data_IF_592017207132
#
_entry.id   IF_592017207132
#
_cell.length_a   1.000
_cell.length_b   1.000
_cell.length_c   1.000
_cell.angle_alpha   90.00
_cell.angle_beta   90.00
_cell.angle_gamma   90.00
#
_symmetry.space_group_name_H-M   'P 1'
#
loop_
_entity.id
_entity.type
_entity.pdbx_description
1 polymer ?
#
# COMPACT_ATOMS: atom_id res chain seq x y z
N UNK A 1 18.30 20.74 -17.35
CA UNK A 1 17.69 22.35 -17.64
C UNK A 1 19.20 22.91 -18.33
N UNK A 2 20.17 23.94 -17.29
CA UNK A 2 20.93 24.52 -17.53
C UNK A 2 22.00 24.22 -18.96
N UNK A 3 22.39 22.82 -19.00
CA UNK A 3 23.49 22.61 -19.78
C UNK A 3 22.90 22.46 -21.18
N UNK A 4 21.18 21.79 -21.28
CA UNK A 4 20.73 22.22 -22.26
C UNK A 4 20.29 23.68 -23.06
N UNK A 5 20.16 24.47 -22.01
CA UNK A 5 19.86 26.05 -22.51
C UNK A 5 21.46 26.61 -22.78
N UNK A 6 22.11 26.42 -22.44
CA UNK A 6 23.49 27.07 -22.66
C UNK A 6 24.28 26.27 -24.31
N UNK A 7 23.77 25.22 -24.55
CA UNK A 7 24.07 24.12 -25.76
C UNK A 7 23.15 25.12 -27.21
N UNK A 8 21.67 25.37 -26.97
CA UNK A 8 20.78 25.70 -27.22
C UNK A 8 21.27 27.34 -27.86
N UNK A 9 21.80 28.16 -26.67
CA UNK A 9 22.15 29.35 -27.41
C UNK A 9 23.50 29.19 -27.91
N UNK A 10 24.24 28.14 -27.70
CA UNK A 10 25.38 27.85 -28.59
C UNK A 10 25.00 27.39 -30.10
N UNK A 11 23.96 27.36 -30.40
CA UNK A 11 23.47 26.46 -31.91
C UNK A 11 24.09 25.27 -32.10
N UNK A 12 24.17 24.32 -31.02
CA UNK A 12 24.58 23.10 -31.14
C UNK A 12 23.96 22.41 -30.95
N UNK A 13 22.87 21.66 -31.85
CA UNK A 13 21.43 21.06 -31.26
C UNK A 13 21.97 19.76 -31.22
N UNK A 14 23.01 19.25 -32.07
CA UNK A 14 22.84 17.88 -32.33
C UNK A 14 23.53 17.21 -30.28
N UNK A 15 24.48 18.16 -29.67
CA UNK A 15 24.76 18.05 -28.63
C UNK A 15 23.37 18.32 -27.48
N UNK A 16 22.67 19.13 -27.58
CA UNK A 16 21.17 19.38 -26.86
C UNK A 16 20.57 18.12 -27.34
N UNK A 17 20.01 17.73 -28.18
CA UNK A 17 19.23 16.51 -28.46
C UNK A 17 19.84 15.16 -28.07
N UNK A 18 21.24 14.87 -27.98
CA UNK A 18 22.20 13.41 -27.26
C UNK A 18 21.70 13.86 -25.73
N UNK A 19 22.35 14.84 -25.22
CA UNK A 19 21.84 15.07 -23.87
C UNK A 19 19.63 14.49 -23.32
N UNK A 20 19.40 15.24 -23.98
CA UNK A 20 17.88 15.04 -23.89
C UNK A 20 17.49 13.53 -23.99
N UNK A 21 18.16 12.72 -25.45
CA UNK A 21 17.83 11.70 -25.47
C UNK A 21 18.40 10.34 -24.48
N UNK A 22 19.64 10.84 -23.91
CA UNK A 22 20.18 9.86 -22.78
C UNK A 22 19.15 10.64 -21.48
N UNK A 23 18.73 11.36 -21.33
CA UNK A 23 17.80 11.69 -19.92
C UNK A 23 16.95 11.50 -20.09
N UNK A 24 16.17 10.89 -21.35
CA UNK A 24 15.06 10.53 -21.20
C UNK A 24 15.03 9.00 -21.40
N UNK A 25 15.75 8.05 -21.71
CA UNK A 25 16.27 7.12 -20.93
C UNK A 25 16.50 6.55 -19.60
N UNK A 26 16.82 7.61 -19.29
CA UNK A 26 17.49 7.57 -17.70
C UNK A 26 15.88 7.66 -16.89
N UNK A 27 15.09 8.35 -17.07
CA UNK A 27 13.29 8.91 -16.97
C UNK A 27 12.86 7.40 -16.62
N UNK A 28 12.57 7.09 -17.99
CA UNK A 28 12.16 5.88 -18.16
C UNK A 28 12.85 4.57 -17.48
N UNK A 29 14.18 4.60 -17.01
CA UNK A 29 14.59 3.25 -16.58
C UNK A 29 14.40 3.64 -15.37
N UNK A 30 14.76 5.42 -14.57
CA UNK A 30 13.85 4.88 -13.21
C UNK A 30 12.66 5.36 -12.72
N UNK A 31 11.88 5.12 -13.51
CA UNK A 31 10.56 4.79 -13.83
C UNK A 31 10.49 3.27 -13.29
N UNK A 32 10.54 2.77 -14.32
CA UNK A 32 10.49 1.50 -14.14
C UNK A 32 11.23 0.71 -13.14
N UNK A 33 12.28 0.99 -11.96
CA UNK A 33 13.27 0.20 -11.44
C UNK A 33 12.36 0.76 -10.03
N UNK A 34 12.06 2.24 -10.10
CA UNK A 34 11.40 2.26 -8.76
C UNK A 34 10.12 1.57 -8.61
N UNK A 35 8.65 1.45 -9.64
CA UNK A 35 7.71 0.83 -9.50
C UNK A 35 8.09 -0.92 -9.69
N UNK A 36 8.78 -1.55 -10.29
CA UNK A 36 9.47 -2.72 -9.79
C UNK A 36 9.85 -3.17 -8.63
N UNK A 37 10.30 -2.18 -8.08
CA UNK A 37 11.41 -2.19 -6.29
C UNK A 37 9.81 -1.75 -5.31
N UNK A 38 8.89 -1.02 -5.70
CA UNK A 38 7.42 -1.02 -5.01
C UNK A 38 6.83 -2.17 -5.19
N UNK A 39 6.64 -2.94 -6.16
CA UNK A 39 5.95 -3.95 -6.56
C UNK A 39 6.91 -5.19 -5.58
N UNK A 40 7.86 -5.80 -5.48
CA UNK A 40 8.63 -6.22 -5.24
C UNK A 40 8.16 -6.26 -3.45
N UNK A 41 8.61 -5.21 -3.02
CA UNK A 41 8.32 -4.31 -1.55
C UNK A 41 7.07 -5.34 -1.27
N UNK A 42 6.03 -4.69 -1.84
CA UNK A 42 4.95 -5.04 -1.64
C UNK A 42 3.83 -6.42 -1.50
N UNK A 43 5.07 -7.08 -2.17
CA UNK A 43 4.56 -8.38 -2.63
C UNK A 43 5.36 -9.06 -1.17
N UNK A 44 6.60 -9.03 -0.96
CA UNK A 44 7.32 -9.38 0.23
C UNK A 44 6.52 -9.10 1.56
N UNK A 45 5.98 -8.25 1.69
CA UNK A 45 5.22 -7.53 3.16
C UNK A 45 4.26 -7.90 3.07
N UNK A 46 3.51 -8.76 1.99
CA UNK A 46 1.97 -9.52 2.12
C UNK A 46 1.99 -10.92 2.92
N UNK A 47 2.52 -11.02 4.14
CA UNK A 47 1.98 -11.83 5.69
C UNK A 47 1.24 -12.79 4.51
N UNK A 48 1.72 -13.81 3.51
CA UNK A 48 0.98 -15.14 2.74
C UNK A 48 0.25 -15.93 4.23
N UNK A 49 -1.22 -14.99 4.19
CA UNK A 49 -2.12 -16.54 4.44
C UNK A 49 -2.79 -16.57 3.10
N UNK A 50 -2.00 -17.20 2.56
CA UNK A 50 -2.73 -17.82 0.97
C UNK A 50 -4.21 -18.51 1.17
N UNK A 51 -3.98 -18.85 2.05
CA UNK A 51 -5.20 -20.22 2.76
C UNK A 51 -5.98 -20.17 4.08
N UNK A 52 -7.32 -20.32 4.12
CA UNK A 52 -7.66 -20.13 4.90
C UNK A 52 -8.61 -21.38 5.15
N UNK A 53 -8.95 -22.28 6.46
CA UNK A 53 -9.68 -23.36 6.76
C UNK A 53 -11.40 -22.86 6.97
N UNK A 54 -11.79 -23.76 5.69
CA UNK A 54 -13.32 -23.38 5.95
C UNK A 54 -14.07 -24.46 6.16
N UNK A 55 -14.99 -24.47 7.20
CA UNK A 55 -15.97 -25.24 7.44
C UNK A 55 -17.02 -25.60 6.29
N UNK A 56 -17.22 -26.43 5.25
CA UNK A 56 -18.21 -26.52 4.81
C UNK A 56 -18.65 -28.18 5.43
N UNK A 57 -19.74 -28.06 5.46
CA UNK A 57 -20.42 -29.47 5.74
C UNK A 57 -20.06 -30.30 7.04
N UNK A 58 -19.22 -29.70 7.99
CA UNK A 58 -18.69 -30.37 9.09
C UNK A 58 -17.27 -30.66 8.41
N UNK A 59 -16.55 -30.45 7.68
CA UNK A 59 -15.50 -30.79 7.41
C UNK A 59 -14.72 -29.55 7.09
N UNK A 60 -13.11 -29.72 7.28
CA UNK A 60 -12.41 -28.54 7.53
C UNK A 60 -12.14 -28.75 5.90
N UNK A 61 -11.60 -27.62 4.81
CA UNK A 61 -11.27 -27.88 3.76
C UNK A 61 -10.57 -26.39 3.77
N UNK A 62 -9.02 -25.92 2.90
CA UNK A 62 -8.39 -25.28 3.30
C UNK A 62 -8.68 -24.66 1.41
N UNK A 63 -8.97 -23.37 1.57
CA UNK A 63 -9.29 -22.66 0.42
C UNK A 63 -8.52 -21.30 0.09
N UNK A 64 -8.59 -21.26 -0.95
CA UNK A 64 -8.10 -19.49 -1.10
C UNK A 64 -8.57 -18.63 -0.41
N UNK A 65 -8.23 -17.71 0.54
CA UNK A 65 -8.71 -16.30 1.31
C UNK A 65 -9.79 -15.22 0.42
N UNK A 66 -9.54 -15.64 -1.13
CA UNK A 66 -10.12 -14.60 -2.11
C UNK A 66 -11.37 -15.22 -2.63
N UNK A 67 -11.48 -16.55 -2.33
CA UNK A 67 -12.49 -17.77 -2.29
C UNK A 67 -13.57 -17.41 -1.37
N UNK A 68 -13.63 -16.92 0.04
CA UNK A 68 -13.97 -16.93 0.93
C UNK A 68 -15.54 -15.28 0.71
N UNK A 69 -16.23 -16.04 0.78
CA UNK A 69 -17.61 -14.84 1.33
C UNK A 69 -18.20 -14.74 2.42
N UNK A 70 -18.92 -13.55 2.46
CA UNK A 70 -19.76 -12.97 3.99
C UNK A 70 -20.32 -14.25 4.03
N UNK A 71 -20.83 -14.93 5.27
CA UNK A 71 -21.26 -15.67 5.76
C UNK A 71 -20.80 -17.18 6.09
N UNK A 72 -19.65 -17.39 4.96
CA UNK A 72 -18.28 -18.72 5.38
C UNK A 72 -17.86 -18.39 6.78
N UNK A 73 -17.88 -19.82 7.64
CA UNK A 73 -17.33 -20.31 8.63
C UNK A 73 -15.74 -20.48 8.11
N UNK A 74 -15.24 -19.76 8.92
CA UNK A 74 -13.28 -19.91 8.97
C UNK A 74 -13.13 -20.50 10.42
N UNK A 75 -11.92 -21.28 10.23
CA UNK A 75 -11.34 -21.94 11.78
C UNK A 75 -9.97 -20.96 11.82
N UNK A 76 -10.02 -20.47 13.08
CA UNK A 76 -8.80 -19.97 13.22
C UNK A 76 -8.37 -20.58 14.39
N UNK A 77 -6.59 -20.53 14.45
CA UNK A 77 -6.00 -21.58 15.79
C UNK A 77 -4.80 -20.38 16.30
N UNK A 78 -4.47 -20.83 17.22
CA UNK A 78 -3.06 -20.18 17.64
C UNK A 78 -2.16 -20.23 17.06
N UNK A 79 -1.24 -18.73 17.00
CA UNK A 79 -0.13 -18.43 16.06
C UNK A 79 -1.32 -18.33 14.49
N UNK A 80 -1.67 -17.83 14.01
CA UNK A 80 -2.58 -17.79 13.05
C UNK A 80 -2.87 -16.31 12.90
N UNK A 81 -2.75 -15.29 11.51
CA UNK A 81 -2.95 -14.07 11.93
C UNK A 81 -4.84 -14.21 11.36
N UNK A 82 -5.65 -13.49 11.65
CA UNK A 82 -7.09 -13.48 11.36
C UNK A 82 -7.41 -12.87 9.90
N UNK A 83 -7.87 -13.64 8.87
CA UNK A 83 -8.04 -13.00 7.61
C UNK A 83 -8.70 -11.88 7.47
N UNK A 84 -10.15 -11.92 7.84
CA UNK A 84 -10.87 -11.70 7.78
C UNK A 84 -11.88 -11.22 8.73
N UNK A 85 -12.52 -9.89 8.56
CA UNK A 85 -13.46 -9.74 9.68
C UNK A 85 -14.63 -10.66 9.89
N UNK A 86 -15.09 -10.75 11.02
CA UNK A 86 -15.95 -11.75 11.69
C UNK A 86 -16.33 -11.44 12.94
N UNK A 87 -17.27 -12.56 13.18
CA UNK A 87 -17.94 -12.92 14.79
C UNK A 87 -17.85 -14.48 15.01
N UNK A 88 -16.88 -14.41 16.21
CA UNK A 88 -17.05 -15.99 16.75
C UNK A 88 -18.23 -16.04 16.86
N UNK A 89 -18.64 -17.52 16.29
CA UNK A 89 -19.61 -18.59 16.47
C UNK A 89 -19.50 -19.46 17.30
N UNK A 90 -18.19 -20.44 17.36
CA UNK A 90 -17.73 -21.12 18.52
C UNK A 90 -16.21 -21.54 18.83
N UNK A 91 -16.32 -21.85 19.87
CA UNK A 91 -14.58 -21.92 20.67
C UNK A 91 -14.70 -20.41 21.60
N UNK A 92 -12.82 -20.08 21.83
CA UNK A 92 -12.49 -19.11 22.92
C UNK A 92 -10.83 -18.81 22.31
N UNK A 93 -11.03 -17.77 21.69
CA UNK A 93 -9.46 -17.09 21.50
C UNK A 93 -9.09 -15.79 22.44
N UNK A 94 -7.31 -16.01 22.44
CA UNK A 94 -6.92 -14.55 22.42
C UNK A 94 -6.37 -14.28 21.53
N UNK A 95 -6.97 -13.37 21.14
CA UNK A 95 -6.45 -11.81 20.44
C UNK A 95 -5.68 -11.06 20.55
N UNK A 96 -4.66 -10.49 20.02
CA UNK A 96 -3.45 -10.01 20.40
C UNK A 96 -3.73 -8.52 19.09
N UNK A 97 -4.04 -7.62 19.73
CA UNK A 97 -4.49 -6.31 18.79
C UNK A 97 -3.55 -4.85 19.16
N UNK A 98 -2.77 -5.02 19.48
CA UNK A 98 -1.65 -4.73 19.50
C UNK A 98 -1.33 -3.88 18.37
N UNK A 99 -1.30 -4.95 16.94
CA UNK A 99 -1.21 -4.26 15.52
C UNK A 99 -2.40 -2.91 14.93
N UNK A 100 -3.32 -2.82 16.07
CA UNK A 100 -4.19 -2.03 15.94
C UNK A 100 -4.36 -0.69 16.92
N UNK A 101 -4.19 -0.82 18.18
CA UNK A 101 -4.05 -0.51 19.38
C UNK A 101 -2.95 0.04 20.20
N UNK A 102 -1.83 -0.21 19.95
CA UNK A 102 -0.62 -0.53 20.36
C UNK A 102 -0.42 -0.76 21.55
N UNK A 103 -1.18 -1.33 22.41
CA UNK A 103 -1.36 -1.55 23.83
C UNK A 103 -0.81 -2.82 23.87
N UNK A 104 -0.03 -3.81 24.67
CA UNK A 104 -0.10 -5.50 24.09
C UNK A 104 -0.59 -6.17 25.14
N UNK A 105 -1.68 -6.14 25.31
CA UNK A 105 -2.83 -6.53 25.92
C UNK A 105 -3.75 -7.28 25.19
N UNK A 106 -3.52 -8.92 24.83
CA UNK A 106 -4.43 -9.68 24.72
C UNK A 106 -5.70 -9.96 24.80
N UNK A 107 -6.69 -9.61 24.28
CA UNK A 107 -8.06 -9.42 24.56
C UNK A 107 -8.77 -10.58 24.29
N UNK A 108 -9.44 -11.44 25.10
CA UNK A 108 -10.26 -12.80 24.98
C UNK A 108 -11.58 -12.60 24.02
N UNK A 109 -11.86 -13.27 23.18
CA UNK A 109 -13.02 -13.24 22.33
C UNK A 109 -13.29 -14.76 22.35
N UNK A 110 -14.06 -14.26 22.57
CA UNK A 110 -15.82 -15.88 22.80
C UNK A 110 -16.78 -15.78 22.50
N UNK A 111 -17.89 -17.10 21.81
CA UNK A 111 -19.21 -16.21 21.36
C UNK A 111 -19.60 -15.27 21.12
N UNK A 112 -20.03 -14.91 19.95
CA UNK A 112 -20.95 -13.13 20.09
C UNK A 112 -19.81 -11.88 19.46
N UNK A 113 -18.34 -12.70 20.16
CA UNK A 113 -17.87 -11.17 20.02
C UNK A 113 -17.30 -11.38 18.62
N UNK A 114 -16.97 -9.77 18.41
CA UNK A 114 -16.15 -9.42 17.07
C UNK A 114 -14.49 -9.94 16.82
N UNK A 115 -13.94 -10.30 15.42
CA UNK A 115 -12.71 -10.37 15.64
C UNK A 115 -12.82 -9.69 14.04
N UNK A 116 -11.16 -9.19 14.39
CA UNK A 116 -11.02 -8.07 13.01
C UNK A 116 -9.89 -8.91 12.58
N UNK A 117 -9.57 -8.23 11.02
CA UNK A 117 -8.60 -9.18 10.29
C UNK A 117 -7.44 -8.26 10.36
N UNK A 118 -6.69 -8.68 10.33
CA UNK A 118 -4.61 -8.73 10.60
C UNK A 118 -4.19 -8.71 12.13
N UNK A 119 -5.48 -9.02 13.09
CA UNK A 119 -4.59 -9.62 14.14
C UNK A 119 -4.53 -10.94 14.28
N UNK A 120 -3.55 -11.15 15.77
CA UNK A 120 -3.15 -12.44 15.84
C UNK A 120 -3.74 -13.26 16.88
N UNK A 121 -4.32 -14.17 16.39
CA UNK A 121 -4.33 -15.50 17.66
C UNK A 121 -3.08 -16.03 18.57
N UNK A 122 -3.10 -15.45 20.01
CA UNK A 122 -2.61 -15.61 20.66
C UNK A 122 -2.83 -16.87 21.70
N UNK A 123 -3.44 -17.23 21.62
CA UNK A 123 -4.35 -18.60 22.66
C UNK A 123 -5.76 -19.35 21.79
N UNK A 124 -5.90 -20.40 21.40
CA UNK A 124 -7.02 -21.37 21.46
C UNK A 124 -7.52 -21.54 20.12
N UNK A 125 -8.71 -21.87 19.92
CA UNK A 125 -9.51 -22.03 18.68
C UNK A 125 -10.94 -21.63 18.71
N UNK A 126 -11.41 -20.82 17.66
CA UNK A 126 -12.55 -20.39 17.20
C UNK A 126 -13.12 -20.95 15.90
N UNK A 127 -14.22 -20.93 15.47
CA UNK A 127 -14.74 -20.81 14.27
C UNK A 127 -15.26 -19.60 14.20
N UNK A 128 -15.06 -18.92 13.11
CA UNK A 128 -15.71 -17.35 13.03
C UNK A 128 -16.36 -16.96 11.75
N UNK A 129 -17.89 -16.75 11.80
CA UNK A 129 -18.47 -16.19 10.51
C UNK A 129 -17.99 -14.98 9.78
N UNK A 130 -17.50 -15.16 8.90
CA UNK A 130 -17.37 -13.71 8.02
C UNK A 130 -18.52 -13.22 7.66
N UNK A 131 -18.17 -12.24 8.08
CA UNK A 131 -19.26 -10.65 8.45
C UNK A 131 -18.53 -9.84 6.70
N UNK A 132 -17.56 -9.07 6.62
CA UNK A 132 -16.83 -8.42 5.51
C UNK A 132 -15.47 -9.36 5.30
N UNK A 133 -15.91 -9.36 4.01
CA UNK A 133 -14.81 -9.70 2.43
C UNK A 133 -14.25 -8.34 2.22
N UNK A 134 -13.47 -7.99 2.88
CA UNK A 134 -12.67 -6.81 2.73
C UNK A 134 -11.59 -6.72 1.60
N UNK A 135 -12.32 -7.22 0.20
CA UNK A 135 -11.98 -7.69 -1.04
C UNK A 135 -10.51 -6.68 -1.13
N UNK A 136 -10.09 -5.54 -0.75
CA UNK A 136 -9.21 -5.02 -0.95
C UNK A 136 -7.90 -5.46 -0.54
N UNK A 137 -7.09 -6.32 -1.47
CA UNK A 137 -6.39 -6.82 -1.12
C UNK A 137 -5.03 -5.80 -0.42
N UNK A 138 -4.64 -6.35 1.33
CA UNK A 138 -3.09 -5.46 1.03
C UNK A 138 -2.01 -4.93 -0.02
N UNK A 139 -1.88 -5.95 -0.88
CA UNK A 139 -1.34 -4.93 -2.13
C UNK A 139 -1.98 -3.63 -2.56
N UNK A 140 -3.46 -3.51 -3.02
CA UNK A 140 -4.33 -2.50 -3.49
C UNK A 140 -4.58 -1.40 -2.28
N UNK A 141 -4.78 -1.93 -0.63
CA UNK A 141 -4.61 -1.34 -0.33
C UNK A 141 -2.92 -0.30 0.17
N UNK A 142 -1.93 -0.68 -0.05
CA UNK A 142 -0.38 0.15 -0.10
C UNK A 142 -0.77 0.82 -1.57
N UNK A 143 -0.98 -0.04 -2.71
CA UNK A 143 -0.85 0.76 -3.94
C UNK A 143 -1.73 2.22 -3.41
N UNK A 144 -3.19 2.38 -2.85
CA UNK A 144 -3.85 2.95 -2.89
C UNK A 144 -2.63 4.37 -2.05
N UNK A 145 -2.80 3.89 -0.79
CA UNK A 145 -1.95 5.15 0.42
C UNK A 145 -1.51 5.53 -0.33
N UNK A 146 -0.32 4.85 -1.79
CA UNK A 146 1.34 5.43 -2.00
C UNK A 146 0.85 6.07 -3.11
N UNK A 147 -0.51 5.78 -4.21
CA UNK A 147 -1.15 6.88 -4.60
C UNK A 147 -1.29 8.41 -4.18
N UNK A 148 -2.01 7.96 -2.94
CA UNK A 148 -2.71 9.38 -2.05
C UNK A 148 -1.51 10.28 -1.48
N UNK A 149 -0.44 9.30 -1.30
CA UNK A 149 0.85 10.29 -1.04
C UNK A 149 1.41 10.58 -2.06
N UNK A 150 1.75 10.36 -3.26
CA UNK A 150 2.42 10.73 -4.73
C UNK A 150 1.32 11.95 -5.07
N UNK A 151 0.11 12.25 -4.76
CA UNK A 151 -1.08 13.15 -5.24
C UNK A 151 -0.52 14.37 -4.16
N UNK A 152 -0.27 13.85 -3.33
CA UNK A 152 -0.08 14.95 -1.87
C UNK A 152 1.39 15.53 -1.94
N UNK A 153 2.73 15.17 -2.89
CA UNK A 153 3.80 15.24 -3.21
C UNK A 153 3.70 16.14 -4.17
N UNK A 154 2.92 16.32 -5.08
CA UNK A 154 2.94 16.49 -6.63
C UNK A 154 2.34 18.13 -6.17
N UNK A 155 0.89 18.12 -5.71
CA UNK A 155 -0.09 19.32 -5.38
C UNK A 155 1.25 20.60 -4.81
N UNK A 156 2.44 19.65 -3.64
CA UNK A 156 3.30 20.47 -3.04
C UNK A 156 4.09 21.10 -4.12
N UNK A 157 4.80 20.39 -5.29
CA UNK A 157 5.55 20.42 -6.06
C UNK A 157 5.08 21.64 -7.19
N UNK A 158 3.49 20.98 -7.64
CA UNK A 158 2.96 22.19 -8.48
C UNK A 158 2.80 23.68 -7.89
N UNK A 159 2.38 23.74 -6.65
CA UNK A 159 2.58 25.05 -5.86
C UNK A 159 4.30 25.35 -5.47
N UNK A 160 5.05 24.85 -5.61
CA UNK A 160 6.14 26.03 -5.80
C UNK A 160 6.94 25.80 -6.72
N UNK A 161 6.35 24.93 -8.30
CA UNK A 161 6.38 25.39 -9.41
C UNK A 161 5.60 27.27 -9.63
N UNK A 162 4.36 26.89 -8.80
CA UNK A 162 3.22 28.32 -9.14
C UNK A 162 4.03 29.54 -8.62
N UNK A 163 4.56 29.18 -7.64
CA UNK A 163 5.53 30.59 -6.89
C UNK A 163 6.47 30.85 -7.53
N UNK A 164 7.62 30.18 -8.26
CA UNK A 164 8.90 30.03 -8.99
C UNK A 164 8.60 31.09 -10.14
N UNK A 165 7.49 30.29 -10.75
CA UNK A 165 6.97 30.95 -12.23
C UNK A 165 6.75 32.16 -12.09
N UNK A 166 6.15 33.08 -11.21
CA UNK A 166 5.76 34.26 -10.56
C UNK A 166 6.76 35.31 -10.47
N UNK A 167 8.02 34.66 -9.73
CA UNK A 167 8.78 35.42 -9.64
C UNK A 167 9.80 35.71 -10.80
N UNK A 168 9.92 34.64 -11.64
CA UNK A 168 10.37 34.77 -12.57
C UNK A 168 10.48 36.34 -13.63
N UNK A 169 9.32 36.67 -14.00
CA UNK A 169 8.90 37.61 -14.98
C UNK A 169 9.86 38.94 -13.66
N UNK A 170 9.52 39.10 -12.83
CA UNK A 170 9.94 39.72 -11.34
C UNK A 170 11.17 40.11 -11.55
N UNK A 171 12.00 39.01 -10.96
CA UNK A 171 13.57 38.98 -11.88
C UNK A 171 14.41 39.43 -12.55
N UNK A 172 13.47 39.27 -14.08
CA UNK A 172 13.64 39.60 -14.95
C UNK A 172 13.86 41.06 -15.20
N UNK A 173 12.65 41.46 -14.73
CA UNK A 173 12.60 43.01 -14.87
C UNK A 173 12.91 43.56 -13.92
N UNK A 174 13.98 43.12 -12.97
CA UNK A 174 14.25 44.26 -12.06
C UNK A 174 16.08 43.89 -12.69
N UNK A 175 16.34 43.06 -13.29
CA UNK A 175 17.78 42.84 -14.04
C UNK A 175 17.63 43.37 -14.85
N UNK A 176 16.85 44.02 -15.38
CA UNK A 176 16.80 44.64 -16.67
C UNK A 176 17.10 46.37 -16.23
N UNK A 177 16.21 46.81 -15.16
CA UNK A 177 16.11 48.47 -14.17
C UNK A 177 17.62 48.29 -13.44
N UNK A 178 18.65 47.76 -13.48
CA UNK A 178 20.11 47.64 -12.67
C UNK A 178 21.29 47.55 -13.86
#
# INVERSE_FOLDING_TARGET
GVAIGAALLQKDYPTAGAVMYLLGIGDILEEWTHRKSVLNLAQSMSLNVDKVWVLVDDIEVSKPVNEVVAGDQIIIRQGEVIPLDGVVIDGVVLVNESSMTGEPEAVRRDQDSSVYAGTVVEDGKAIVEVRSTSKTSRYEKIVNLIEESEQMKSGMEQQAYRMADKLVPISFIGAGLT
#
